data_IF_477913904560
#
_entry.id   IF_477913904560
#
_cell.length_a   1.000
_cell.length_b   1.000
_cell.length_c   1.000
_cell.angle_alpha   90.00
_cell.angle_beta   90.00
_cell.angle_gamma   90.00
#
_symmetry.space_group_name_H-M   'P 1'
#
loop_
_entity.id
_entity.type
_entity.pdbx_description
1 polymer ?
#
# COMPACT_ATOMS: atom_id res chain seq x y z
N UNK A 1 -9.59 12.08 15.44
CA UNK A 1 -9.19 10.61 15.58
C UNK A 1 -8.18 10.14 17.17
N UNK A 2 -8.32 9.22 17.80
CA UNK A 2 -7.23 9.32 18.56
C UNK A 2 -6.05 9.02 18.31
N UNK A 3 -5.57 9.87 19.49
CA UNK A 3 -3.52 9.49 19.34
C UNK A 3 -3.22 8.72 20.62
N UNK A 4 -2.61 7.58 20.14
CA UNK A 4 -1.97 6.79 20.85
C UNK A 4 -0.56 6.50 20.79
N UNK A 5 -0.24 6.11 22.35
CA UNK A 5 1.36 5.81 21.59
C UNK A 5 1.58 4.49 21.71
N UNK A 6 2.19 4.63 21.10
CA UNK A 6 3.36 2.99 20.27
C UNK A 6 4.87 2.68 21.16
N UNK A 7 5.41 3.71 20.77
CA UNK A 7 6.66 3.54 21.87
C UNK A 7 7.36 5.03 21.98
N UNK A 8 7.89 5.23 22.74
CA UNK A 8 8.91 6.85 23.17
C UNK A 8 7.83 7.99 22.50
N UNK A 9 9.00 7.93 20.97
CA UNK A 9 7.95 9.07 20.82
C UNK A 9 7.05 8.69 19.22
N UNK A 10 6.88 7.51 19.79
CA UNK A 10 6.08 7.48 17.82
C UNK A 10 4.53 6.97 18.56
N UNK A 11 3.64 7.72 18.02
CA UNK A 11 2.18 7.45 17.90
C UNK A 11 1.79 7.04 16.67
N UNK A 12 0.34 6.75 16.61
CA UNK A 12 -0.60 6.71 16.03
C UNK A 12 -1.78 7.75 16.00
N UNK A 13 -2.64 8.21 14.77
CA UNK A 13 -3.69 8.53 14.75
C UNK A 13 -4.40 7.60 14.43
N UNK A 14 -5.67 7.45 15.17
CA UNK A 14 -6.35 5.98 14.59
C UNK A 14 -7.55 6.74 13.93
N UNK A 15 -7.66 6.02 12.80
CA UNK A 15 -8.25 6.78 11.50
C UNK A 15 -9.30 5.42 10.75
N UNK A 16 -9.73 5.67 9.75
CA UNK A 16 -9.90 4.34 8.83
C UNK A 16 -8.59 3.59 8.41
N UNK A 17 -7.61 4.20 8.41
CA UNK A 17 -6.22 3.95 8.54
C UNK A 17 -5.13 4.56 9.84
N UNK A 18 -4.16 3.80 10.34
CA UNK A 18 -3.64 4.58 11.09
C UNK A 18 -2.22 5.15 10.37
N UNK A 19 -2.58 6.60 11.22
CA UNK A 19 -1.28 7.34 10.74
C UNK A 19 -0.47 7.50 11.88
N UNK A 20 0.91 7.19 11.84
CA UNK A 20 1.58 6.95 12.49
C UNK A 20 2.28 8.67 12.71
N UNK A 21 2.53 8.89 13.64
CA UNK A 21 3.76 9.90 13.76
C UNK A 21 4.78 9.94 14.54
N UNK A 22 5.73 10.28 14.71
CA UNK A 22 6.82 11.04 15.82
C UNK A 22 6.81 12.66 15.80
N UNK A 23 6.95 12.52 17.59
CA UNK A 23 6.98 13.72 17.98
C UNK A 23 8.75 14.37 17.82
N UNK A 24 8.47 15.14 17.79
CA UNK A 24 10.04 16.11 18.06
C UNK A 24 9.87 17.58 18.52
N UNK A 25 10.37 16.94 20.37
CA UNK A 25 10.20 17.92 21.43
C UNK A 25 8.73 17.45 21.86
N UNK A 26 8.47 19.05 22.53
CA UNK A 26 7.08 18.55 23.19
C UNK A 26 5.61 19.00 22.35
N UNK A 27 5.43 20.05 21.10
CA UNK A 27 4.72 20.62 20.02
C UNK A 27 4.64 20.58 18.53
N UNK A 28 5.48 19.45 18.29
CA UNK A 28 5.85 19.34 17.34
C UNK A 28 5.84 17.49 16.37
N UNK A 29 5.41 17.49 15.40
CA UNK A 29 5.43 16.29 14.71
C UNK A 29 5.93 16.11 13.52
N UNK A 30 6.39 15.28 13.00
CA UNK A 30 6.85 14.25 11.48
C UNK A 30 5.52 13.00 11.63
N UNK A 31 4.42 13.40 10.50
CA UNK A 31 3.70 12.76 10.25
C UNK A 31 4.19 11.84 8.98
N UNK A 32 3.88 10.43 9.45
CA UNK A 32 4.36 9.17 8.52
C UNK A 32 2.96 8.48 7.94
N UNK A 33 2.31 9.44 6.47
CA UNK A 33 1.17 9.30 5.60
C UNK A 33 0.49 10.02 6.53
N UNK A 34 -0.68 10.77 5.04
CA UNK A 34 -2.05 11.67 5.77
C UNK A 34 -2.97 10.97 5.45
N UNK A 35 -3.35 10.07 4.97
CA UNK A 35 -5.11 9.47 5.70
C UNK A 35 -5.52 9.66 4.33
N UNK A 36 -6.73 8.96 4.16
CA UNK A 36 -7.90 9.78 3.13
C UNK A 36 -7.89 11.49 3.76
N UNK A 37 -8.70 11.74 2.18
CA UNK A 37 -8.93 12.88 1.86
C UNK A 37 -10.24 13.43 2.84
N UNK A 38 -11.02 12.77 3.58
CA UNK A 38 -12.21 12.89 3.50
C UNK A 38 -12.05 13.11 5.29
N UNK A 39 -10.99 12.35 5.74
CA UNK A 39 -10.36 12.31 6.88
C UNK A 39 -9.75 13.78 7.45
N UNK A 40 -9.36 14.64 6.73
CA UNK A 40 -8.51 16.05 6.28
C UNK A 40 -8.82 16.37 7.63
N UNK A 41 -10.23 17.23 7.95
CA UNK A 41 -10.43 18.18 9.14
C UNK A 41 -10.64 17.16 10.49
N UNK A 42 -10.30 15.95 10.48
CA UNK A 42 -10.54 15.41 11.56
C UNK A 42 -8.90 14.84 11.75
N UNK A 43 -8.22 15.08 10.99
CA UNK A 43 -6.62 14.86 11.33
C UNK A 43 -6.08 15.64 11.94
N UNK A 44 -6.68 16.78 11.43
CA UNK A 44 -5.86 18.50 11.74
C UNK A 44 -6.41 18.59 13.34
N UNK A 45 -7.59 18.35 13.71
CA UNK A 45 -8.25 18.93 14.77
C UNK A 45 -7.68 17.52 15.61
N UNK A 46 -7.48 17.10 15.21
CA UNK A 46 -6.58 15.83 16.33
C UNK A 46 -5.23 16.04 16.90
N UNK A 47 -4.43 17.20 15.46
CA UNK A 47 -3.27 17.35 15.88
C UNK A 47 -3.19 18.56 16.58
N UNK A 48 -4.33 19.17 16.20
CA UNK A 48 -4.39 20.47 17.14
C UNK A 48 -4.86 20.24 18.88
N UNK A 49 -5.39 19.64 19.14
CA UNK A 49 -6.18 19.18 20.65
C UNK A 49 -5.46 18.25 21.04
N UNK A 50 -3.98 17.61 20.41
CA UNK A 50 -2.92 17.38 20.95
C UNK A 50 -1.49 18.10 20.80
N UNK A 51 -2.29 19.30 21.03
CA UNK A 51 -0.59 20.67 20.91
C UNK A 51 0.29 20.35 19.79
N UNK A 52 0.11 19.23 19.13
CA UNK A 52 0.96 18.95 18.02
C UNK A 52 1.22 19.79 16.60
N UNK A 53 2.18 20.08 16.15
CA UNK A 53 2.22 20.94 14.37
C UNK A 53 3.30 19.99 14.04
N UNK A 54 2.20 19.56 12.79
CA UNK A 54 3.20 19.36 11.76
C UNK A 54 4.38 19.97 11.22
N UNK A 55 6.12 19.12 11.04
CA UNK A 55 7.09 20.00 10.44
C UNK A 55 7.57 19.29 9.34
N UNK A 56 6.73 18.15 8.91
CA UNK A 56 7.02 17.31 7.69
C UNK A 56 6.19 16.04 7.90
N UNK A 57 6.26 15.67 6.24
CA UNK A 57 5.50 14.34 5.75
C UNK A 57 6.75 13.56 5.08
N UNK A 58 7.01 12.44 5.79
CA UNK A 58 7.50 11.04 4.93
C UNK A 58 6.61 10.04 4.78
N UNK A 59 6.43 9.87 3.45
CA UNK A 59 5.36 9.22 3.10
C UNK A 59 6.07 7.35 2.62
N UNK A 60 5.05 6.63 3.02
CA UNK A 60 5.58 5.27 2.78
C UNK A 60 5.03 4.76 1.11
N UNK A 61 4.05 5.51 0.82
CA UNK A 61 3.73 5.23 -0.75
C UNK A 61 2.72 6.07 -1.27
N UNK A 62 2.56 5.80 -2.30
CA UNK A 62 1.45 7.41 -2.90
C UNK A 62 -0.36 6.96 -3.52
N UNK A 63 -0.40 6.19 -2.49
CA UNK A 63 -1.82 5.52 -2.50
C UNK A 63 -2.80 6.89 -2.07
N UNK A 64 -4.48 6.90 -2.12
CA UNK A 64 -5.29 7.99 -1.65
C UNK A 64 -5.52 7.98 -0.02
N UNK A 65 -5.44 6.58 0.31
CA UNK A 65 -5.68 6.34 2.09
C UNK A 65 -4.59 6.77 2.56
N UNK A 66 -3.08 7.24 1.87
CA UNK A 66 -1.61 7.43 2.33
C UNK A 66 -1.26 8.85 2.34
N UNK A 67 -1.59 9.23 0.91
CA UNK A 67 -0.77 10.65 1.02
C UNK A 67 -2.39 11.90 0.38
N UNK A 68 -3.47 11.64 0.64
CA UNK A 68 -4.30 12.34 0.14
C UNK A 68 -4.30 13.82 0.59
N UNK A 69 -3.79 14.16 1.75
CA UNK A 69 -3.63 15.31 2.61
C UNK A 69 -1.73 15.79 2.25
N UNK A 70 -1.19 15.05 1.23
CA UNK A 70 0.25 15.75 1.79
C UNK A 70 0.25 17.17 0.87
N UNK A 71 -0.21 17.59 -0.23
CA UNK A 71 0.03 18.66 -0.85
C UNK A 71 -0.64 20.14 -0.14
N UNK A 72 -1.71 19.80 0.36
CA UNK A 72 -2.61 20.10 1.40
C UNK A 72 -2.02 20.60 2.50
N UNK A 73 -1.27 20.08 3.12
CA UNK A 73 -0.66 19.80 4.58
C UNK A 73 0.81 20.62 4.43
N UNK A 74 1.51 20.27 3.16
CA UNK A 74 2.56 20.98 2.43
C UNK A 74 2.27 22.60 2.39
N UNK A 75 1.39 22.69 1.52
CA UNK A 75 0.98 24.17 1.63
C UNK A 75 0.57 25.54 2.62
N UNK A 76 -0.05 24.78 3.51
CA UNK A 76 -0.80 25.02 4.39
C UNK A 76 0.14 25.63 6.02
N UNK A 77 0.83 24.15 5.60
CA UNK A 77 1.93 24.24 7.03
C UNK A 77 3.36 24.88 6.52
N UNK A 78 3.58 25.05 5.27
CA UNK A 78 5.09 25.22 4.50
C UNK A 78 5.91 24.06 5.25
N UNK A 79 5.49 22.75 4.67
CA UNK A 79 6.46 21.89 5.53
C UNK A 79 7.01 20.99 4.47
N UNK A 80 7.88 20.16 4.36
CA UNK A 80 8.10 19.49 3.31
C UNK A 80 7.92 18.33 3.29
N UNK A 81 7.82 17.62 2.24
CA UNK A 81 6.86 16.15 2.00
C UNK A 81 8.29 15.83 0.99
N UNK A 82 8.19 14.05 1.75
CA UNK A 82 9.61 13.07 1.27
C UNK A 82 8.63 11.66 0.78
N UNK A 83 9.08 11.55 -0.57
CA UNK A 83 8.48 10.38 -0.98
C UNK A 83 9.75 9.78 -1.89
N UNK A 84 9.46 8.19 -2.30
CA UNK A 84 10.21 7.93 -2.69
C UNK A 84 10.78 8.37 -4.49
N UNK A 85 11.53 8.76 -5.39
CA UNK A 85 11.09 9.05 -6.83
C UNK A 85 10.37 8.25 -7.65
N UNK A 86 9.63 7.03 -7.10
CA UNK A 86 8.44 6.64 -8.37
C UNK A 86 7.37 6.89 -7.66
N UNK A 87 7.60 7.27 -6.42
CA UNK A 87 6.03 7.20 -5.62
C UNK A 87 6.17 9.15 -6.62
N UNK A 88 7.21 9.79 -5.98
CA UNK A 88 6.90 11.57 -6.25
C UNK A 88 6.62 11.24 -8.22
N UNK A 89 7.21 10.53 -8.78
CA UNK A 89 6.64 10.42 -10.34
C UNK A 89 5.05 10.13 -10.24
N UNK A 90 4.45 9.04 -9.55
CA UNK A 90 3.29 9.09 -9.99
C UNK A 90 2.66 10.28 -9.28
N UNK A 91 2.68 10.91 -8.27
CA UNK A 91 2.10 11.97 -7.85
C UNK A 91 2.29 13.56 -8.84
N UNK A 92 2.90 13.41 -10.35
CA UNK A 92 3.69 14.68 -10.28
C UNK A 92 2.52 14.90 -11.51
N UNK A 93 1.52 14.20 -12.08
CA UNK A 93 0.47 14.80 -12.53
C UNK A 93 -0.74 13.93 -12.67
N UNK A 94 -2.09 14.58 -13.14
CA UNK A 94 -2.84 13.68 -13.65
C UNK A 94 -2.69 12.65 -14.29
N UNK A 95 -1.71 12.59 -15.82
CA UNK A 95 -1.27 12.25 -16.37
C UNK A 95 -0.54 10.89 -16.40
N UNK A 96 0.34 10.77 -15.17
CA UNK A 96 1.15 10.06 -14.47
C UNK A 96 0.29 9.07 -13.63
N UNK A 97 -0.96 9.95 -13.17
CA UNK A 97 -1.80 8.95 -11.92
C UNK A 97 -2.81 7.70 -12.98
N UNK A 98 -2.78 8.32 -14.08
CA UNK A 98 -3.37 7.58 -15.29
C UNK A 98 -2.83 6.51 -15.86
N UNK A 99 -1.99 6.40 -16.24
CA UNK A 99 -1.14 5.65 -16.10
C UNK A 99 -0.84 4.42 -15.05
N UNK A 100 -0.77 4.94 -13.78
CA UNK A 100 -0.83 4.14 -12.90
C UNK A 100 -2.61 3.53 -12.75
N UNK A 101 -3.65 3.96 -12.75
CA UNK A 101 -5.20 3.75 -12.75
C UNK A 101 -5.08 3.45 -14.42
N UNK A 102 -4.82 2.44 -14.82
CA UNK A 102 -4.84 1.93 -16.24
C UNK A 102 -6.40 1.95 -16.54
N UNK A 103 -7.21 1.60 -15.65
CA UNK A 103 -8.55 0.90 -15.95
C UNK A 103 -9.88 2.02 -16.01
N UNK A 104 -9.73 2.85 -15.22
CA UNK A 104 -9.83 4.53 -14.87
C UNK A 104 -9.92 5.12 -16.20
N UNK A 105 -10.96 5.88 -16.37
CA UNK A 105 -11.16 6.74 -17.66
C UNK A 105 -9.89 8.23 -16.40
N UNK A 106 -9.86 8.97 -17.77
CA UNK A 106 -8.85 10.52 -17.31
C UNK A 106 -9.57 11.10 -15.97
N UNK A 107 -11.38 11.29 -16.69
CA UNK A 107 -12.00 12.13 -15.86
C UNK A 107 -12.34 10.90 -14.60
N UNK A 108 -12.07 10.24 -13.97
CA UNK A 108 -12.41 9.21 -12.96
C UNK A 108 -11.43 9.48 -12.60
N UNK A 109 -10.26 9.29 -12.57
CA UNK A 109 -8.88 9.62 -12.08
C UNK A 109 -8.60 11.40 -11.32
N UNK A 110 -8.78 12.35 -12.61
CA UNK A 110 -8.96 13.44 -11.78
C UNK A 110 -10.01 14.22 -10.70
N UNK A 111 -11.04 13.21 -11.35
CA UNK A 111 -12.35 13.32 -10.04
C UNK A 111 -11.99 12.64 -8.64
N UNK A 112 -10.95 11.82 -8.88
CA UNK A 112 -11.38 10.98 -7.56
C UNK A 112 -9.71 10.90 -7.24
N UNK A 113 -8.88 11.27 -7.82
CA UNK A 113 -7.46 11.22 -7.44
C UNK A 113 -6.44 12.12 -7.49
N UNK A 114 -6.93 13.85 -7.83
CA UNK A 114 -6.38 14.64 -8.03
C UNK A 114 -5.76 15.40 -6.29
N UNK A 115 -6.19 15.17 -5.36
CA UNK A 115 -5.46 15.45 -3.96
C UNK A 115 -3.92 14.59 -3.74
N UNK A 116 -3.93 13.27 -5.01
CA UNK A 116 -2.64 13.01 -4.79
C UNK A 116 -1.49 14.13 -5.72
N UNK A 117 -1.79 14.75 -6.68
CA UNK A 117 -0.94 16.10 -7.27
C UNK A 117 -0.75 16.78 -6.35
N UNK A 118 1.02 16.84 -5.91
CA UNK A 118 2.31 17.61 -5.78
C UNK A 118 2.97 17.13 -5.94
N UNK A 119 4.50 18.11 -5.26
CA UNK A 119 5.78 17.90 -5.98
C UNK A 119 5.84 17.72 -4.41
N UNK A 120 7.24 16.62 -4.20
CA UNK A 120 7.67 16.33 -2.85
C UNK A 120 8.62 16.82 -2.93
N UNK A 121 9.18 17.23 -2.00
CA UNK A 121 10.43 18.49 -1.74
C UNK A 121 11.97 17.67 -1.71
N UNK A 122 11.56 16.30 -0.99
CA UNK A 122 12.56 15.38 -0.69
C UNK A 122 12.31 14.23 -1.08
N UNK A 123 13.37 13.58 -2.11
CA UNK A 123 13.63 12.54 -2.54
C UNK A 123 14.00 11.49 -1.69
N UNK A 124 13.41 10.22 -1.37
CA UNK A 124 14.10 9.60 -0.43
C UNK A 124 14.68 8.35 -1.72
N UNK A 125 16.35 8.06 -1.22
CA UNK A 125 16.62 7.35 -1.73
C UNK A 125 16.03 5.58 -1.93
N UNK A 126 16.41 5.22 -2.81
CA UNK A 126 15.52 3.91 -3.32
C UNK A 126 16.75 2.72 -2.92
N UNK A 127 17.15 2.66 -1.81
CA UNK A 127 17.96 1.61 -1.06
C UNK A 127 17.68 1.88 0.40
N UNK A 128 17.53 0.48 1.05
CA UNK A 128 17.99 0.49 2.25
C UNK A 128 18.70 1.34 3.07
N UNK A 129 18.60 2.54 3.85
CA UNK A 129 19.38 3.57 4.62
C UNK A 129 18.97 4.23 5.57
N UNK A 130 19.32 4.74 5.82
CA UNK A 130 19.44 6.06 7.30
C UNK A 130 18.89 7.05 6.43
N UNK A 131 17.80 8.00 6.62
CA UNK A 131 17.81 9.02 5.95
C UNK A 131 17.16 9.80 7.15
N UNK A 132 18.10 10.75 6.98
CA UNK A 132 17.87 12.14 8.11
C UNK A 132 16.50 13.11 7.29
N UNK A 133 15.67 13.51 7.91
CA UNK A 133 14.40 14.14 7.87
C UNK A 133 13.61 15.07 8.79
N UNK A 134 13.49 16.51 8.56
CA UNK A 134 13.65 17.60 9.60
C UNK A 134 14.33 17.27 11.14
N UNK A 135 15.34 16.62 11.07
CA UNK A 135 16.13 16.97 12.13
C UNK A 135 16.13 15.47 13.10
N UNK A 136 15.21 14.40 12.27
CA UNK A 136 15.08 13.08 12.83
C UNK A 136 16.10 11.72 11.95
N UNK A 137 16.83 10.68 11.75
CA UNK A 137 17.10 9.89 11.77
C UNK A 137 15.98 8.61 11.70
N UNK A 138 15.67 8.14 10.29
CA UNK A 138 14.57 7.48 10.43
C UNK A 138 15.42 5.92 9.30
N UNK A 139 15.27 5.21 9.63
CA UNK A 139 15.61 3.93 8.79
C UNK A 139 14.92 3.72 7.88
N UNK A 140 14.63 3.56 6.51
CA UNK A 140 14.17 3.67 4.88
C UNK A 140 14.46 1.81 5.09
N UNK A 141 13.30 1.32 4.71
CA UNK A 141 13.28 -0.38 3.89
C UNK A 141 12.71 -0.27 2.66
N UNK A 142 12.98 -0.64 1.63
CA UNK A 142 13.03 -0.59 0.86
C UNK A 142 11.68 -1.78 0.05
N UNK A 143 10.38 -2.21 0.43
CA UNK A 143 9.53 -2.69 0.37
C UNK A 143 8.77 -2.70 -0.81
N UNK A 144 9.00 -2.40 -2.35
CA UNK A 144 8.11 -2.77 -3.74
C UNK A 144 7.63 -3.73 -3.62
N UNK A 145 6.42 -3.78 -4.65
CA UNK A 145 5.40 -4.83 -4.85
C UNK A 145 4.04 -4.65 -4.32
N UNK A 146 3.59 -3.61 -3.22
CA UNK A 146 2.44 -3.25 -3.42
C UNK A 146 1.85 -1.81 -3.92
N UNK A 147 2.98 -0.83 -3.88
CA UNK A 147 3.23 -0.22 -4.92
C UNK A 147 4.89 -0.34 -5.70
N UNK A 148 5.13 0.76 -6.59
CA UNK A 148 6.43 0.63 -7.40
C UNK A 148 7.37 0.84 -6.33
N UNK A 149 7.49 2.18 -5.58
CA UNK A 149 8.47 2.22 -4.97
C UNK A 149 7.84 2.21 -3.05
N UNK A 150 7.02 1.54 -2.48
CA UNK A 150 6.77 1.24 -1.56
C UNK A 150 7.56 1.30 -0.29
N UNK A 151 8.01 1.76 0.54
CA UNK A 151 8.78 1.75 1.65
C UNK A 151 8.19 1.29 2.96
N UNK A 152 9.23 0.93 3.90
CA UNK A 152 8.63 0.88 5.51
C UNK A 152 9.73 1.67 6.03
N UNK A 153 9.30 2.52 7.46
CA UNK A 153 10.01 3.23 8.05
C UNK A 153 10.17 3.35 9.44
N UNK A 154 11.10 3.07 9.45
CA UNK A 154 11.49 2.42 11.36
C UNK A 154 11.81 4.04 11.74
N UNK A 155 11.49 4.10 12.55
CA UNK A 155 11.24 5.17 14.14
C UNK A 155 12.70 5.01 14.74
N UNK A 156 13.14 6.24 15.32
CA UNK A 156 14.19 5.70 16.46
C UNK A 156 13.52 5.25 17.73
N UNK A 157 12.70 5.49 17.95
CA UNK A 157 12.12 4.53 18.97
C UNK A 157 12.02 3.20 18.82
N UNK A 158 12.58 2.18 17.19
CA UNK A 158 12.97 0.72 17.13
C UNK A 158 11.11 0.74 16.94
N UNK A 159 10.35 1.32 16.11
CA UNK A 159 8.57 1.25 16.00
C UNK A 159 9.13 0.97 14.46
N UNK A 160 9.02 0.17 13.47
CA UNK A 160 8.99 -0.17 12.17
C UNK A 160 7.24 0.23 11.54
N UNK A 161 7.03 1.49 11.09
CA UNK A 161 5.65 1.16 10.24
C UNK A 161 6.30 0.75 9.23
N UNK A 162 4.97 -0.42 8.84
CA UNK A 162 5.14 -1.38 7.88
C UNK A 162 4.36 -0.84 5.97
N UNK A 163 3.53 0.03 6.94
CA UNK A 163 2.43 0.76 5.80
C UNK A 163 1.68 -0.54 5.19
N UNK A 164 1.04 -0.84 3.96
CA UNK A 164 0.48 -1.58 3.06
C UNK A 164 1.50 -2.87 2.60
N UNK A 165 2.70 -2.89 2.81
CA UNK A 165 3.81 -3.93 2.76
C UNK A 165 2.66 -5.54 3.67
N UNK A 166 2.13 -5.50 4.70
CA UNK A 166 1.12 -6.23 5.14
C UNK A 166 0.06 -5.95 5.48
N UNK A 167 -0.89 -7.22 5.33
CA UNK A 167 -2.54 -7.41 5.66
C UNK A 167 -2.04 -7.30 7.32
N UNK A 168 -2.98 -6.62 7.88
CA UNK A 168 -3.19 -6.57 9.42
C UNK A 168 -4.10 -8.23 9.76
N UNK A 169 -3.90 -8.48 11.17
CA UNK A 169 -4.80 -10.10 11.44
C UNK A 169 -6.14 -9.94 11.14
N UNK A 170 -6.72 -8.86 11.61
CA UNK A 170 -7.70 -8.41 11.09
C UNK A 170 -8.48 -8.49 9.81
N UNK A 171 -7.38 -8.26 8.63
CA UNK A 171 -7.69 -8.46 7.18
C UNK A 171 -7.35 -9.22 6.58
N UNK A 172 -6.67 -10.86 7.50
CA UNK A 172 -6.21 -11.61 7.07
C UNK A 172 -7.69 -12.96 5.92
N UNK A 173 -8.93 -12.50 5.94
CA UNK A 173 -9.86 -12.96 5.34
C UNK A 173 -10.06 -12.39 3.98
N UNK A 174 -9.30 -11.58 3.65
CA UNK A 174 -9.22 -11.16 2.41
C UNK A 174 -9.07 -11.42 0.86
N UNK A 175 -10.27 -11.36 0.10
CA UNK A 175 -10.75 -12.20 -1.14
C UNK A 175 -9.82 -12.12 -2.44
N UNK A 176 -9.60 -10.91 -2.43
CA UNK A 176 -8.39 -10.65 -3.48
C UNK A 176 -7.70 -9.61 -3.13
N UNK A 177 -6.58 -9.77 -2.12
CA UNK A 177 -5.88 -9.05 -1.61
C UNK A 177 -4.74 -8.09 -2.46
N UNK A 178 -4.26 -6.94 -2.83
CA UNK A 178 -3.96 -6.49 -3.51
C UNK A 178 -2.15 -6.11 -3.43
N UNK A 179 -1.76 -6.37 -4.58
CA UNK A 179 -0.35 -5.94 -5.02
C UNK A 179 -0.31 -5.78 -6.31
N UNK A 180 0.55 -4.73 -6.48
CA UNK A 180 1.09 -4.18 -7.59
C UNK A 180 2.05 -5.21 -8.43
N UNK A 181 2.31 -5.68 -7.77
CA UNK A 181 3.26 -7.05 -8.38
C UNK A 181 3.53 -8.13 -7.24
N UNK A 182 3.00 -9.12 -7.62
CA UNK A 182 2.59 -10.35 -6.22
C UNK A 182 4.41 -10.89 -5.61
N UNK A 183 5.25 -11.26 -6.71
CA UNK A 183 6.67 -12.15 -6.48
C UNK A 183 7.63 -10.69 -6.27
N UNK A 184 7.57 -9.42 -6.02
CA UNK A 184 8.32 -8.42 -5.38
C UNK A 184 7.78 -8.32 -4.06
N UNK A 185 6.55 -8.74 -3.88
CA UNK A 185 5.84 -8.14 -2.62
C UNK A 185 5.70 -9.46 -1.85
N UNK A 186 6.00 -10.79 -2.20
CA UNK A 186 6.88 -12.14 -1.93
C UNK A 186 8.21 -11.53 -1.03
N UNK A 187 9.20 -10.70 -2.24
CA UNK A 187 10.74 -10.84 -1.75
C UNK A 187 10.34 -10.01 -0.18
N UNK A 188 9.48 -8.54 -0.35
CA UNK A 188 9.36 -7.39 0.06
C UNK A 188 8.84 -8.38 2.04
N UNK A 189 8.12 -9.22 1.78
CA UNK A 189 8.13 -9.49 2.82
C UNK A 189 8.59 -10.72 3.77
N UNK A 190 9.63 -11.34 2.94
CA UNK A 190 10.12 -12.31 3.42
C UNK A 190 11.91 -11.74 3.90
N UNK A 191 11.86 -10.16 3.06
CA UNK A 191 12.83 -9.21 3.79
C UNK A 191 12.29 -8.85 4.84
N UNK A 192 11.29 -8.20 5.12
CA UNK A 192 10.66 -7.88 6.60
C UNK A 192 10.66 -8.75 7.57
N UNK A 193 10.54 -10.63 6.93
CA UNK A 193 10.29 -11.17 8.03
C UNK A 193 11.84 -11.38 8.47
N UNK A 194 12.81 -10.61 8.11
CA UNK A 194 14.03 -10.98 8.93
C UNK A 194 14.63 -10.21 10.02
N UNK A 195 13.60 -8.88 9.79
CA UNK A 195 14.25 -7.35 10.62
C UNK A 195 13.71 -7.95 12.38
N UNK A 196 14.03 -7.30 12.91
CA UNK A 196 14.00 -7.53 14.36
C UNK A 196 13.58 -6.10 14.93
N UNK A 197 12.08 -5.64 14.87
CA UNK A 197 12.10 -4.29 15.58
C UNK A 197 11.03 -4.46 17.02
N UNK A 198 11.15 -3.76 17.86
CA UNK A 198 9.99 -3.86 19.35
C UNK A 198 8.04 -4.04 18.70
N UNK A 199 8.37 -2.87 17.64
CA UNK A 199 6.56 -2.64 17.12
C UNK A 199 6.61 -2.92 16.09
N UNK A 200 5.55 -3.45 15.02
CA UNK A 200 5.16 -2.79 13.63
C UNK A 200 3.89 -2.66 13.56
N UNK A 201 3.62 -1.27 12.62
CA UNK A 201 2.33 -0.68 12.67
C UNK A 201 2.04 -0.92 11.48
N UNK A 202 0.78 -1.60 10.91
CA UNK A 202 0.38 -1.89 9.70
C UNK A 202 -0.81 -0.84 9.30
N UNK A 203 -0.86 -0.87 8.26
CA UNK A 203 -2.04 0.70 8.33
C UNK A 203 -3.40 0.66 8.46
N UNK A 204 -3.83 -0.90 7.80
CA UNK A 204 -4.75 -1.25 7.70
C UNK A 204 -5.26 -1.80 9.04
N UNK A 205 -5.32 -0.78 10.21
CA UNK A 205 -5.79 -1.44 11.48
C UNK A 205 -4.28 -2.77 12.52
N UNK A 206 -3.93 -2.47 12.80
CA UNK A 206 -2.46 -3.54 13.28
C UNK A 206 -1.52 -2.62 14.25
N UNK A 207 -1.53 -2.79 15.26
CA UNK A 207 -0.58 -2.68 15.86
C UNK A 207 0.30 -4.41 16.63
N UNK A 208 1.19 -4.31 15.90
CA UNK A 208 1.85 -5.60 16.11
C UNK A 208 3.24 -6.31 17.03
N UNK A 209 3.15 -6.21 18.01
CA UNK A 209 4.52 -6.66 18.68
C UNK A 209 5.72 -7.72 18.09
N UNK A 210 6.69 -6.75 17.66
CA UNK A 210 7.84 -7.48 17.68
C UNK A 210 8.15 -9.06 17.32
N UNK A 211 7.70 -9.81 18.50
CA UNK A 211 7.77 -11.33 18.55
C UNK A 211 6.39 -11.88 18.14
N UNK A 212 5.52 -11.03 17.23
CA UNK A 212 4.32 -11.76 16.66
C UNK A 212 4.46 -11.80 15.34
N UNK A 213 5.41 -10.61 15.00
CA UNK A 213 5.32 -10.26 13.45
C UNK A 213 5.95 -11.61 12.18
N UNK A 214 6.86 -12.52 12.97
CA UNK A 214 7.20 -13.15 11.67
C UNK A 214 6.29 -14.24 11.11
N UNK A 215 5.07 -14.30 12.58
CA UNK A 215 3.98 -14.99 11.96
C UNK A 215 3.43 -14.30 11.14
N UNK A 216 2.90 -13.17 11.87
CA UNK A 216 1.99 -12.32 10.35
C UNK A 216 2.34 -12.36 9.17
N UNK A 217 3.93 -12.44 8.93
CA UNK A 217 4.56 -12.26 7.61
C UNK A 217 4.06 -13.69 6.77
N UNK A 218 4.13 -14.82 7.74
CA UNK A 218 3.64 -16.20 7.32
C UNK A 218 2.26 -16.08 6.96
N UNK A 219 1.46 -15.54 7.66
CA UNK A 219 0.08 -15.34 7.38
C UNK A 219 -0.31 -14.99 6.29
N UNK A 220 0.52 -13.62 6.18
CA UNK A 220 -0.14 -12.98 4.73
C UNK A 220 0.62 -13.87 3.49
N UNK A 221 1.97 -14.54 3.59
CA UNK A 221 2.22 -15.36 2.63
C UNK A 221 1.18 -16.59 1.90
N UNK A 222 1.07 -16.92 3.33
CA UNK A 222 0.29 -18.22 2.90
C UNK A 222 -1.71 -17.79 2.63
N UNK A 223 -1.95 -16.39 2.67
CA UNK A 223 -3.24 -16.33 2.42
C UNK A 223 -2.82 -15.68 0.86
N UNK A 224 -1.84 -14.85 0.55
CA UNK A 224 -1.75 -14.86 -1.31
C UNK A 224 -1.31 -16.18 -1.78
N UNK A 225 -0.73 -16.77 -1.61
CA UNK A 225 -0.69 -18.28 -2.27
C UNK A 225 -1.76 -19.33 -2.44
N UNK A 226 -2.21 -19.60 -1.46
CA UNK A 226 -4.13 -19.76 -1.36
C UNK A 226 -4.75 -18.90 -2.01
N UNK A 227 -4.63 -17.90 -2.25
CA UNK A 227 -5.88 -17.17 -3.26
C UNK A 227 -4.97 -17.46 -4.84
N UNK A 228 -3.29 -17.39 -5.04
CA UNK A 228 -3.37 -18.03 -6.31
C UNK A 228 -3.38 -19.35 -6.68
N UNK A 229 -3.41 -19.91 -6.01
CA UNK A 229 -3.70 -21.46 -6.03
C UNK A 229 -5.50 -21.46 -6.40
N UNK A 230 -6.34 -21.02 -5.41
CA UNK A 230 -7.75 -20.90 -5.82
C UNK A 230 -8.16 -20.34 -7.29
N UNK A 231 -7.38 -19.23 -7.55
CA UNK A 231 -7.31 -18.68 -9.00
C UNK A 231 -7.33 -19.79 -9.94
N UNK A 232 -5.85 -20.15 -9.84
CA UNK A 232 -5.75 -21.11 -10.86
C UNK A 232 -6.48 -22.29 -11.04
N UNK A 233 -7.08 -22.95 -10.10
CA UNK A 233 -8.03 -23.94 -9.96
C UNK A 233 -9.27 -23.66 -10.66
N UNK A 234 -9.85 -22.26 -10.85
CA UNK A 234 -10.88 -21.86 -11.50
C UNK A 234 -10.74 -22.02 -12.89
N UNK A 235 -9.59 -21.96 -13.93
CA UNK A 235 -9.31 -21.66 -14.58
C UNK A 235 -8.62 -23.48 -15.07
N UNK A 236 -9.56 -23.80 -16.59
CA UNK A 236 -9.64 -25.75 -16.69
C UNK A 236 -8.97 -25.75 -18.07
N UNK A 237 -8.99 -24.69 -18.91
CA UNK A 237 -8.39 -24.75 -20.47
C UNK A 237 -8.28 -23.00 -20.82
N UNK A 238 -7.85 -22.80 -22.39
CA UNK A 238 -8.03 -21.92 -22.49
C UNK A 238 -9.25 -20.97 -22.53
N UNK A 239 -8.61 -19.73 -21.73
CA UNK A 239 -9.82 -19.08 -21.21
C UNK A 239 -9.54 -17.41 -21.05
N UNK A 240 -10.52 -16.90 -21.75
CA UNK A 240 -10.27 -15.50 -21.98
C UNK A 240 -10.10 -14.41 -20.34
N UNK A 241 -9.50 -13.73 -20.30
CA UNK A 241 -9.42 -12.73 -18.83
C UNK A 241 -10.43 -12.51 -18.61
N UNK A 242 -11.15 -11.53 -19.35
CA UNK A 242 -12.93 -11.41 -19.20
C UNK A 242 -13.58 -12.47 -18.23
N UNK A 243 -13.38 -14.01 -18.60
CA UNK A 243 -14.00 -14.94 -18.27
C UNK A 243 -13.20 -15.54 -16.85
N UNK A 244 -12.02 -15.49 -17.02
CA UNK A 244 -11.28 -15.68 -15.25
C UNK A 244 -11.70 -14.13 -14.70
N UNK A 245 -11.75 -13.70 -14.87
CA UNK A 245 -12.60 -12.07 -13.59
C UNK A 245 -14.01 -12.43 -13.41
N UNK A 246 -15.01 -12.99 -14.14
CA UNK A 246 -16.01 -12.83 -14.22
C UNK A 246 -16.18 -14.55 -13.08
N UNK A 247 -15.54 -15.52 -13.23
CA UNK A 247 -15.35 -17.05 -12.82
C UNK A 247 -15.19 -16.87 -11.05
N UNK A 248 -13.79 -15.84 -11.08
CA UNK A 248 -13.00 -15.77 -9.38
C UNK A 248 -14.03 -14.58 -8.86
N UNK A 249 -14.61 -13.75 -9.75
CA UNK A 249 -15.51 -12.77 -8.74
C UNK A 249 -16.97 -13.27 -8.10
N UNK A 250 -17.28 -14.47 -9.10
CA UNK A 250 -18.36 -15.17 -8.94
C UNK A 250 -18.15 -16.15 -7.68
N UNK A 251 -16.79 -16.81 -7.53
CA UNK A 251 -15.95 -17.52 -6.28
C UNK A 251 -16.34 -16.97 -5.52
N UNK A 252 -15.93 -15.57 -5.24
CA UNK A 252 -15.74 -15.20 -3.80
C UNK A 252 -17.42 -13.93 -3.56
N UNK A 253 -17.75 -14.22 -4.74
CA UNK A 253 -19.23 -13.79 -4.09
C UNK A 253 -19.00 -11.67 -4.38
N UNK A 254 -18.70 -11.71 -5.24
CA UNK A 254 -18.03 -10.20 -5.74
C UNK A 254 -18.38 -9.81 -6.77
N UNK A 255 -19.76 -10.20 -7.21
CA UNK A 255 -20.24 -9.76 -8.23
C UNK A 255 -20.94 -8.57 -8.02
N UNK A 256 -21.06 -7.36 -8.71
CA UNK A 256 -21.57 -6.03 -8.36
C UNK A 256 -21.87 -5.16 -9.90
N UNK A 257 -23.11 -4.29 -9.45
CA UNK A 257 -23.47 -3.57 -10.11
C UNK A 257 -23.00 -1.88 -10.19
N UNK A 258 -21.69 -1.91 -9.18
CA UNK A 258 -20.87 -0.41 -9.72
C UNK A 258 -19.62 -0.61 -10.32
N UNK A 259 -20.01 0.07 -10.83
CA UNK A 259 -18.83 -0.19 -12.32
C UNK A 259 -17.08 0.02 -11.52
N UNK A 260 -17.13 0.55 -10.78
CA UNK A 260 -15.70 1.37 -9.88
C UNK A 260 -15.01 0.01 -9.31
N UNK A 261 -16.55 -0.63 -8.65
CA UNK A 261 -15.84 -1.98 -7.93
C UNK A 261 -15.49 -2.77 -8.26
N UNK A 262 -16.12 -3.15 -9.28
CA UNK A 262 -15.73 -4.20 -10.56
C UNK A 262 -14.35 -3.69 -11.34
N UNK A 263 -13.98 -2.68 -11.68
CA UNK A 263 -12.91 -2.38 -11.87
C UNK A 263 -11.91 -2.64 -11.22
N UNK A 264 -12.08 -2.16 -9.73
CA UNK A 264 -11.14 -2.70 -8.36
C UNK A 264 -10.82 -3.97 -8.58
N UNK A 265 -12.29 -4.92 -8.65
CA UNK A 265 -11.72 -6.63 -8.56
C UNK A 265 -11.51 -6.76 -10.13
N UNK A 266 -11.98 -6.30 -11.19
CA UNK A 266 -10.85 -6.67 -12.45
C UNK A 266 -9.34 -6.40 -11.78
N UNK A 267 -8.77 -5.41 -11.42
CA UNK A 267 -7.30 -5.12 -11.29
C UNK A 267 -6.59 -6.09 -10.37
N UNK A 268 -7.22 -6.41 -9.39
CA UNK A 268 -6.51 -7.74 -8.39
C UNK A 268 -6.91 -8.51 -8.94
N UNK A 269 -8.02 -9.59 -9.98
CA UNK A 269 -7.84 -10.21 -10.51
C UNK A 269 -6.13 -10.18 -11.59
N UNK A 270 -6.09 -9.44 -12.43
CA UNK A 270 -5.06 -9.32 -13.12
C UNK A 270 -4.13 -9.45 -12.54
N UNK A 271 -3.56 -8.70 -11.47
CA UNK A 271 -2.30 -8.73 -10.72
C UNK A 271 -1.94 -10.69 -10.75
N UNK A 272 -3.12 -11.13 -9.79
CA UNK A 272 -2.60 -12.16 -9.84
C UNK A 272 -2.48 -13.24 -11.01
N UNK A 273 -3.23 -13.48 -12.09
CA UNK A 273 -2.93 -14.09 -13.25
C UNK A 273 -1.87 -13.52 -13.74
N UNK A 274 -1.37 -12.32 -13.62
CA UNK A 274 0.10 -12.24 -14.46
C UNK A 274 1.51 -12.61 -13.58
N UNK A 275 0.86 -12.95 -11.77
CA UNK A 275 1.91 -14.10 -11.20
C UNK A 275 1.89 -15.56 -11.84
N UNK A 276 0.63 -15.81 -11.69
CA UNK A 276 0.22 -16.80 -12.20
C UNK A 276 1.17 -17.39 -13.29
N UNK A 277 1.43 -16.38 -14.43
CA UNK A 277 1.90 -16.73 -15.41
C UNK A 277 3.24 -16.54 -15.62
N UNK A 278 4.04 -15.45 -14.72
CA UNK A 278 5.33 -15.29 -14.33
C UNK A 278 6.53 -16.36 -13.62
N UNK A 279 5.36 -16.72 -12.90
CA UNK A 279 5.56 -17.95 -12.13
C UNK A 279 5.48 -19.39 -12.91
N UNK A 280 5.06 -19.07 -14.04
CA UNK A 280 4.83 -20.20 -15.12
C UNK A 280 3.55 -21.05 -14.54
N UNK A 281 2.56 -21.07 -13.68
CA UNK A 281 1.33 -21.99 -13.48
C UNK A 281 0.18 -21.90 -14.38
N UNK A 282 0.17 -20.38 -15.01
CA UNK A 282 -0.68 -20.56 -16.98
C UNK A 282 0.22 -20.20 -17.68
N UNK A 283 -0.32 -20.55 -18.81
CA UNK A 283 0.81 -19.56 -20.22
C UNK A 283 -0.31 -18.94 -21.17
N UNK A 284 0.17 -17.97 -21.70
CA UNK A 284 -0.59 -17.11 -22.79
C UNK A 284 -0.18 -17.80 -24.03
N UNK A 285 -1.51 -17.57 -24.71
CA UNK A 285 -1.77 -17.79 -26.39
C UNK A 285 -2.59 -17.42 -26.51
N UNK A 286 -2.34 -16.93 -28.09
CA UNK A 286 -3.57 -15.96 -28.48
C UNK A 286 -4.53 -16.88 -29.67
N UNK A 287 -5.81 -16.52 -29.72
CA UNK A 287 -6.59 -17.32 -31.06
C UNK A 287 -7.35 -16.35 -31.24
N UNK A 288 -7.96 -16.23 -32.68
CA UNK A 288 -8.69 -15.26 -33.24
C UNK A 288 -8.60 -13.59 -32.65
N UNK A 289 -7.74 -13.32 -32.17
CA UNK A 289 -7.20 -11.85 -31.55
C UNK A 289 -7.36 -12.19 -30.44
N UNK A 290 -8.08 -12.72 -29.89
CA UNK A 290 -7.86 -12.70 -28.12
C UNK A 290 -6.54 -13.60 -27.21
N UNK A 291 -6.69 -13.46 -26.52
CA UNK A 291 -5.33 -13.39 -25.32
C UNK A 291 -6.26 -14.80 -24.74
N UNK A 292 -5.32 -15.72 -24.53
CA UNK A 292 -6.00 -16.61 -23.66
C UNK A 292 -5.20 -17.11 -22.64
N UNK A 293 -5.48 -18.25 -21.92
CA UNK A 293 -4.72 -18.34 -20.36
C UNK A 293 -5.07 -19.72 -20.15
N UNK A 294 -4.28 -20.38 -20.00
CA UNK A 294 -4.39 -22.17 -19.84
C UNK A 294 -3.36 -22.38 -18.49
N UNK A 295 -3.89 -23.54 -18.16
CA UNK A 295 -3.43 -23.83 -16.34
C UNK A 295 -1.87 -25.17 -17.61
N UNK A 296 -0.26 -24.77 -16.84
CA UNK A 296 0.42 -25.69 -17.43
C UNK A 296 0.46 -27.08 -17.12
N UNK A 297 -0.10 -26.99 -16.14
CA UNK A 297 -0.22 -28.39 -15.41
C UNK A 297 1.15 -28.39 -14.11
N UNK A 298 1.55 -27.09 -13.90
CA UNK A 298 2.81 -27.30 -12.65
C UNK A 298 1.99 -26.95 -11.40
N UNK A 299 2.35 -27.40 -9.90
CA UNK A 299 1.70 -27.32 -9.00
C UNK A 299 2.43 -26.53 -8.27
N UNK A 300 1.63 -25.59 -6.98
CA UNK A 300 2.15 -25.21 -6.35
C UNK A 300 3.21 -25.79 -5.24
#
# INVERSE_FOLDING_TARGET
>A
MKLTLVKGNTYVLEGEELIPLYKVGEDKCILLDTGLLIERQELEESLLSNGLTPVGILSSHAHVDHCANNGYLQEKYGIPVALTWQEAGMCSSIMTLKCYFLTLTPGIVERESSCLVHTPDVIIPSRDCEFEFCGVNFGIIQTPGHSSGHICVVTPDDVCYVADALLSRENQDAKLPYALYHAAAFESRRKMGQTRHSWYIIAHKGICPGADFPALVRDNDALILRRAEEILSLVHGPTSFSEINRTVCAHYKLLTRQPRRSLRFERNVRFFVEYLVDEGYLEMSCEDGSTLYSPTGKKF
#
